data_IF_306420473213
#
_entry.id   IF_306420473213
#
_cell.length_a   1.000
_cell.length_b   1.000
_cell.length_c   1.000
_cell.angle_alpha   90.00
_cell.angle_beta   90.00
_cell.angle_gamma   90.00
#
_symmetry.space_group_name_H-M   'P 1'
#
loop_
_entity.id
_entity.type
_entity.pdbx_description
1 polymer ?
#
# COMPACT_ATOMS: atom_id res chain seq x y z
N UNK A 1 2.19 -18.70 12.85
CA UNK A 1 1.57 -17.49 13.29
C UNK A 1 1.87 -16.39 11.88
N UNK A 2 1.74 -16.65 10.99
CA UNK A 2 1.94 -15.79 9.83
C UNK A 2 0.48 -15.52 8.91
N UNK A 3 -0.52 -15.91 9.68
CA UNK A 3 -2.04 -15.51 8.88
C UNK A 3 -2.76 -14.35 8.63
N UNK A 4 -1.76 -13.20 9.57
CA UNK A 4 -2.20 -11.60 10.00
C UNK A 4 -1.64 -10.73 8.93
N UNK A 5 -0.70 -10.99 7.73
CA UNK A 5 0.01 -10.46 7.08
C UNK A 5 -0.85 -10.02 6.03
N UNK A 6 -1.73 -11.20 5.46
CA UNK A 6 -1.98 -11.39 3.94
C UNK A 6 -3.71 -11.47 4.13
N UNK A 7 -4.54 -10.38 3.69
CA UNK A 7 -6.25 -10.90 3.83
C UNK A 7 -6.49 -10.44 2.15
N UNK A 8 -6.88 -11.61 1.48
CA UNK A 8 -7.10 -11.09 -0.12
C UNK A 8 -8.46 -10.85 0.45
N UNK A 9 -8.86 -9.58 -0.06
CA UNK A 9 -10.34 -8.78 0.26
C UNK A 9 -10.65 -9.35 -1.29
N UNK A 10 -11.43 -10.53 -0.94
CA UNK A 10 -12.69 -11.09 -2.18
C UNK A 10 -13.50 -9.92 -2.34
N UNK A 11 -14.03 -9.33 -3.61
CA UNK A 11 -15.02 -8.88 -4.15
C UNK A 11 -16.13 -8.94 -3.29
N UNK A 12 -16.67 -7.98 -2.34
CA UNK A 12 -17.61 -7.91 -1.71
C UNK A 12 -18.50 -6.47 -1.81
N UNK A 13 -19.05 -6.39 -3.07
CA UNK A 13 -20.14 -5.22 -2.58
C UNK A 13 -21.30 -4.97 -1.66
N UNK A 14 -20.41 -5.95 -0.70
CA UNK A 14 -22.20 -6.24 0.52
C UNK A 14 -21.78 -5.09 1.53
N UNK A 15 -20.88 -4.71 2.18
CA UNK A 15 -20.56 -4.00 3.18
C UNK A 15 -20.52 -2.31 3.17
N UNK A 16 -21.57 -2.22 2.31
CA UNK A 16 -21.09 -0.05 2.19
C UNK A 16 -22.23 0.11 2.95
N UNK A 17 -22.98 -0.65 3.83
CA UNK A 17 -24.01 0.01 4.83
C UNK A 17 -24.25 0.28 6.13
N UNK A 18 -23.20 -0.95 6.35
CA UNK A 18 -22.73 -1.18 7.86
C UNK A 18 -21.49 -0.20 8.96
N UNK A 19 -20.69 0.61 8.39
CA UNK A 19 -19.73 0.69 8.73
C UNK A 19 -19.27 2.25 8.99
N UNK A 20 -19.94 3.20 8.60
CA UNK A 20 -19.82 4.65 8.51
C UNK A 20 -21.30 5.41 9.17
N UNK A 21 -21.54 5.45 9.90
CA UNK A 21 -22.22 6.40 10.50
C UNK A 21 -21.04 7.64 11.35
N UNK A 22 -20.27 7.69 10.78
CA UNK A 22 -19.13 8.88 11.44
C UNK A 22 -19.50 10.35 10.62
N UNK A 23 -19.92 10.67 11.64
CA UNK A 23 -20.44 12.19 11.14
C UNK A 23 -19.07 13.36 10.88
N UNK A 24 -18.27 13.30 11.44
CA UNK A 24 -17.14 14.54 11.35
C UNK A 24 -17.10 14.76 9.83
N UNK A 25 -17.12 16.14 9.98
CA UNK A 25 -17.17 16.33 8.40
C UNK A 25 -15.28 16.66 8.07
N UNK A 26 -14.76 16.50 8.82
CA UNK A 26 -13.08 15.70 8.40
C UNK A 26 -13.32 14.60 7.53
N UNK A 27 -14.21 13.34 8.37
CA UNK A 27 -14.05 12.28 7.58
C UNK A 27 -14.22 12.17 6.34
N UNK A 28 -15.55 12.95 6.04
CA UNK A 28 -16.59 13.48 5.03
C UNK A 28 -15.64 13.77 3.75
N UNK A 29 -14.50 14.83 4.48
CA UNK A 29 -13.96 15.42 3.44
C UNK A 29 -12.74 14.51 3.22
N UNK A 30 -11.97 13.07 3.67
CA UNK A 30 -11.41 12.58 3.38
C UNK A 30 -12.22 11.61 2.42
N UNK A 31 -13.10 10.98 2.73
CA UNK A 31 -14.23 9.95 1.78
C UNK A 31 -14.12 10.71 0.33
N UNK A 32 -14.63 12.29 0.38
CA UNK A 32 -14.96 13.03 -0.84
C UNK A 32 -13.71 13.12 -1.62
N UNK A 33 -12.29 13.32 -0.90
CA UNK A 33 -11.54 13.30 -2.02
C UNK A 33 -10.77 11.95 -2.51
N UNK A 34 -11.30 10.68 -1.61
CA UNK A 34 -10.80 9.58 -1.77
C UNK A 34 -11.73 9.13 -3.52
N UNK A 35 -12.96 9.58 -3.98
CA UNK A 35 -13.62 9.47 -4.39
C UNK A 35 -13.38 10.06 -5.77
N UNK A 36 -12.78 11.26 -5.47
CA UNK A 36 -12.27 12.38 -6.57
C UNK A 36 -11.18 11.76 -7.02
N UNK A 37 -10.20 11.18 -6.24
CA UNK A 37 -8.37 10.30 -7.44
C UNK A 37 -9.03 9.12 -7.47
N UNK A 38 -10.63 8.87 -7.12
CA UNK A 38 -10.34 7.35 -7.48
C UNK A 38 -10.41 6.95 -9.25
N UNK A 39 -10.58 7.95 -10.31
CA UNK A 39 -10.88 7.46 -11.18
C UNK A 39 -9.44 7.57 -12.13
N UNK A 40 -8.89 8.35 -11.41
CA UNK A 40 -7.23 8.12 -11.24
C UNK A 40 -5.97 7.28 -11.42
N UNK A 41 -5.13 6.87 -12.34
CA UNK A 41 -4.34 6.04 -11.41
C UNK A 41 -2.98 6.73 -10.85
N UNK A 42 -3.12 7.89 -9.85
CA UNK A 42 -2.03 8.47 -9.53
C UNK A 42 -2.24 7.58 -8.23
N UNK A 43 -0.41 7.42 -7.81
CA UNK A 43 -0.58 6.95 -6.38
C UNK A 43 -1.29 7.90 -5.15
N UNK A 44 -1.36 7.60 -3.98
CA UNK A 44 -2.37 8.40 -2.89
C UNK A 44 -1.04 8.08 -1.84
N UNK A 45 -0.84 8.73 -0.92
CA UNK A 45 -0.69 9.04 0.52
C UNK A 45 -1.87 9.08 1.21
N UNK A 46 -2.08 8.17 1.74
CA UNK A 46 -3.07 8.34 3.33
C UNK A 46 -1.99 8.66 4.47
N UNK A 47 -2.34 10.33 5.51
CA UNK A 47 -2.20 10.53 6.41
C UNK A 47 -3.24 10.34 7.43
N UNK A 48 -2.53 9.49 8.82
CA UNK A 48 -3.81 9.65 9.87
C UNK A 48 -2.76 8.36 10.87
N UNK A 49 -3.31 9.09 12.18
CA UNK A 49 -3.06 8.40 12.93
C UNK A 49 -3.71 6.78 13.05
N UNK A 50 -3.02 5.70 14.12
CA UNK A 50 -2.93 4.24 13.76
C UNK A 50 -4.98 4.24 14.24
N UNK A 51 -5.66 3.37 13.78
CA UNK A 51 -6.99 3.19 14.00
C UNK A 51 -7.71 4.16 13.29
N UNK A 52 -7.68 4.93 12.70
CA UNK A 52 -8.14 6.21 12.04
C UNK A 52 -9.17 5.59 10.86
N UNK A 53 -9.13 4.38 10.29
CA UNK A 53 -9.62 3.69 9.17
C UNK A 53 -8.48 4.18 7.51
N UNK A 54 -7.62 4.41 7.65
CA UNK A 54 -6.72 4.26 6.89
C UNK A 54 -6.89 3.27 5.55
N UNK A 55 -7.00 2.56 5.49
CA UNK A 55 -7.68 1.14 5.06
C UNK A 55 -8.87 1.02 4.47
N UNK A 56 -9.57 1.59 4.99
CA UNK A 56 -11.38 1.87 4.31
C UNK A 56 -10.87 3.37 3.20
N UNK A 57 -10.33 4.26 3.58
CA UNK A 57 -9.94 5.35 2.44
C UNK A 57 -9.61 4.70 1.15
N UNK A 58 -8.72 3.56 1.42
CA UNK A 58 -7.94 2.85 0.30
C UNK A 58 -8.77 2.16 -0.41
N UNK A 59 -9.24 1.25 0.38
CA UNK A 59 -10.96 0.46 -0.05
C UNK A 59 -11.66 1.64 -1.42
N UNK A 60 -12.15 2.62 -0.74
CA UNK A 60 -13.18 3.60 -1.06
C UNK A 60 -12.16 4.31 -2.49
N UNK A 61 -11.01 4.39 -2.68
CA UNK A 61 -10.39 4.63 -3.01
C UNK A 61 -10.37 3.28 -4.43
N UNK A 62 -10.22 2.48 -4.40
CA UNK A 62 -9.81 0.95 -5.35
C UNK A 62 -11.76 1.01 -5.88
N UNK A 63 -12.30 1.15 -4.92
CA UNK A 63 -13.67 0.83 -5.34
C UNK A 63 -14.80 1.32 -5.88
N UNK A 64 -14.23 2.78 -6.71
CA UNK A 64 -14.48 3.73 -7.09
C UNK A 64 -13.61 4.23 -8.29
N UNK A 65 -12.34 3.41 -8.58
CA UNK A 65 -11.87 3.45 -9.64
C UNK A 65 -12.03 2.46 -10.63
N UNK A 66 -11.03 2.39 -11.97
CA UNK A 66 -10.97 1.65 -13.01
C UNK A 66 -10.84 0.43 -12.81
N UNK A 67 -9.72 0.21 -11.74
CA UNK A 67 -9.46 -1.30 -11.47
C UNK A 67 -10.48 -1.71 -10.32
N UNK A 68 -11.95 -1.21 -9.94
CA UNK A 68 -12.43 -1.70 -8.64
C UNK A 68 -13.05 -3.62 -9.06
N UNK A 69 -12.73 -4.20 -10.06
CA UNK A 69 -13.25 -5.58 -10.48
C UNK A 69 -12.39 -6.30 -10.40
N UNK A 70 -10.60 -5.55 -10.14
CA UNK A 70 -9.46 -6.49 -9.96
C UNK A 70 -8.94 -6.38 -8.28
N UNK A 71 -8.14 -7.01 -7.80
CA UNK A 71 -7.31 -7.39 -7.10
C UNK A 71 -7.49 -5.68 -5.86
N UNK A 72 -7.27 -6.32 -4.79
CA UNK A 72 -7.08 -5.36 -3.61
C UNK A 72 -6.13 -6.29 -2.99
N UNK A 73 -4.96 -5.86 -2.65
CA UNK A 73 -3.99 -6.40 -1.81
C UNK A 73 -3.52 -5.13 -0.75
N UNK A 74 -3.70 -5.82 0.39
CA UNK A 74 -3.40 -5.05 1.17
C UNK A 74 -1.98 -5.57 2.28
N UNK A 75 -0.62 -4.89 2.69
CA UNK A 75 0.35 -5.43 3.07
C UNK A 75 0.90 -4.28 4.40
N UNK A 76 0.80 -4.88 5.89
CA UNK A 76 1.14 -4.01 6.71
C UNK A 76 3.11 -4.24 6.61
N UNK A 77 3.18 -3.18 5.98
CA UNK A 77 5.01 -3.21 5.91
C UNK A 77 5.31 -3.47 7.40
N UNK A 78 5.46 -3.12 8.51
CA UNK A 78 5.25 -2.90 9.55
C UNK A 78 5.55 -4.57 10.24
N UNK A 79 4.58 -5.31 9.70
CA UNK A 79 4.34 -6.65 10.20
C UNK A 79 5.78 -7.49 8.63
N UNK A 80 6.29 -7.30 8.48
CA UNK A 80 7.33 -7.72 6.92
C UNK A 80 8.68 -8.27 8.07
N UNK A 81 8.96 -9.35 8.04
CA UNK A 81 10.56 -9.79 8.13
C UNK A 81 11.31 -9.62 7.52
N UNK A 82 12.35 -8.41 8.14
CA UNK A 82 13.35 -7.83 6.98
C UNK A 82 13.61 -8.64 5.81
N UNK A 83 14.13 -9.98 6.27
CA UNK A 83 14.68 -10.78 5.24
C UNK A 83 13.80 -11.70 4.81
N UNK A 84 12.92 -11.40 4.57
CA UNK A 84 11.75 -11.94 4.05
C UNK A 84 11.46 -10.70 2.91
N UNK A 85 11.54 -9.43 2.92
CA UNK A 85 10.21 -8.43 2.53
C UNK A 85 10.71 -8.24 0.98
N UNK A 86 11.56 -8.67 0.52
CA UNK A 86 12.03 -8.50 -0.64
C UNK A 86 10.90 -9.65 -1.57
N UNK A 87 11.28 -10.89 -1.27
CA UNK A 87 10.66 -11.98 -0.98
C UNK A 87 8.54 -12.01 -1.21
N UNK A 88 8.80 -11.26 0.01
CA UNK A 88 6.90 -11.43 -0.02
C UNK A 88 6.72 -10.15 -1.20
N UNK A 89 6.74 -9.22 -1.22
CA UNK A 89 6.86 -8.20 -2.23
C UNK A 89 6.88 -8.26 -3.88
N UNK A 90 8.37 -9.13 -4.12
CA UNK A 90 8.40 -9.54 -5.75
C UNK A 90 8.34 -11.24 -6.06
N UNK A 91 8.65 -11.72 -5.11
CA UNK A 91 8.45 -13.13 -5.61
C UNK A 91 9.81 -13.77 -5.38
N UNK A 92 9.75 -15.00 -4.88
CA UNK A 92 10.86 -15.67 -5.57
C UNK A 92 11.10 -16.62 -6.31
N UNK A 93 12.14 -17.11 -7.11
CA UNK A 93 12.14 -18.83 -8.44
C UNK A 93 12.86 -19.75 -7.16
N UNK A 94 12.64 -20.92 -7.51
CA UNK A 94 13.15 -21.66 -6.89
C UNK A 94 14.60 -22.22 -6.73
N UNK A 95 15.64 -21.93 -5.21
CA UNK A 95 16.56 -22.38 -5.35
C UNK A 95 17.14 -20.44 -5.62
N UNK A 96 16.20 -19.54 -5.35
CA UNK A 96 16.98 -18.13 -5.29
C UNK A 96 18.04 -18.03 -4.42
N UNK A 97 17.77 -18.34 -3.30
CA UNK A 97 18.12 -18.42 -1.86
C UNK A 97 18.33 -19.48 -1.08
N UNK A 98 18.82 -19.88 0.07
CA UNK A 98 18.80 -21.14 0.86
C UNK A 98 17.47 -21.29 1.73
N UNK A 99 16.67 -22.34 1.42
CA UNK A 99 15.13 -22.33 1.96
C UNK A 99 14.23 -21.98 0.96
N UNK A 100 14.81 -21.52 -0.15
CA UNK A 100 13.83 -21.43 -1.60
C UNK A 100 13.65 -22.61 -2.50
N UNK A 101 12.52 -23.67 -1.28
CA UNK A 101 12.20 -25.17 -1.92
C UNK A 101 11.41 -25.14 -2.97
N UNK A 102 10.77 -24.02 -2.98
CA UNK A 102 9.78 -24.05 -4.57
C UNK A 102 9.50 -22.08 -4.60
N UNK A 103 9.25 -22.14 -5.98
CA UNK A 103 8.81 -20.52 -6.39
C UNK A 103 7.61 -20.33 -5.32
N UNK A 104 7.74 -18.93 -4.89
CA UNK A 104 6.36 -18.34 -4.66
C UNK A 104 6.62 -17.14 -5.23
N UNK A 105 4.81 -16.52 -5.36
CA UNK A 105 4.12 -15.39 -5.48
C UNK A 105 4.60 -14.38 -4.85
N UNK A 106 4.69 -13.19 -5.23
CA UNK A 106 5.01 -11.90 -4.77
C UNK A 106 3.68 -11.20 -4.21
N UNK A 107 3.43 -9.82 -3.79
CA UNK A 107 2.47 -9.29 -3.34
C UNK A 107 2.21 -8.51 -4.64
N UNK A 108 3.35 -7.87 -5.61
CA UNK A 108 2.87 -7.44 -7.06
C UNK A 108 2.71 -8.08 -8.04
N UNK A 109 2.69 -9.63 -7.96
CA UNK A 109 2.47 -10.33 -8.97
C UNK A 109 0.41 -10.81 -8.49
N UNK A 110 0.03 -10.75 -7.17
CA UNK A 110 -1.20 -10.88 -6.27
C UNK A 110 -2.24 -9.70 -6.85
N UNK A 111 -1.36 -8.46 -6.88
CA UNK A 111 -2.01 -7.29 -7.20
C UNK A 111 -2.00 -6.68 -8.63
N UNK A 112 -1.88 -8.02 -9.66
CA UNK A 112 -1.37 -7.30 -10.75
C UNK A 112 -2.84 -6.91 -11.35
N UNK A 113 -2.82 -5.67 -12.29
CA UNK A 113 -4.35 -5.05 -12.42
C UNK A 113 -4.81 -4.56 -11.45
N UNK A 114 -4.76 -4.43 -10.45
CA UNK A 114 -5.75 -4.10 -9.37
C UNK A 114 -4.68 -2.82 -8.67
N UNK A 115 -5.16 -3.17 -7.14
CA UNK A 115 -4.11 -1.94 -6.12
C UNK A 115 -3.55 -2.80 -5.27
N UNK A 116 -2.44 -2.51 -4.67
CA UNK A 116 -1.66 -3.02 -3.57
C UNK A 116 -1.65 -1.47 -2.72
N UNK A 117 -2.21 -1.51 -1.56
CA UNK A 117 -2.62 -0.70 -0.49
C UNK A 117 -0.92 -1.13 0.58
N UNK A 118 0.04 -0.22 1.00
CA UNK A 118 0.94 -0.01 1.38
C UNK A 118 0.78 0.42 3.11
N UNK A 119 0.47 -0.56 4.19
CA UNK A 119 0.02 0.46 5.52
C UNK A 119 1.44 0.41 6.24
N UNK A 120 1.60 1.95 6.97
CA UNK A 120 2.79 2.14 7.72
C UNK A 120 4.43 1.69 6.96
N UNK A 121 3.76 2.36 6.19
CA UNK A 121 5.39 2.87 4.82
C UNK A 121 6.47 3.10 5.40
N UNK A 122 6.00 4.22 6.29
CA UNK A 122 7.22 4.58 7.65
C UNK A 122 8.36 3.50 7.53
N UNK A 123 8.10 2.25 7.80
CA UNK A 123 8.53 1.21 8.68
C UNK A 123 9.28 0.22 7.66
N UNK A 124 9.29 0.60 6.65
CA UNK A 124 10.20 0.01 5.52
C UNK A 124 11.25 0.23 5.29
N UNK A 125 12.25 -1.26 5.19
CA UNK A 125 13.74 -0.99 5.02
C UNK A 125 13.90 -0.08 4.25
N UNK A 126 15.08 0.76 3.69
CA UNK A 126 15.77 1.44 3.05
C UNK A 126 15.84 0.99 1.90
N UNK A 127 16.20 -0.45 1.60
CA UNK A 127 16.77 -1.76 0.67
C UNK A 127 15.51 -1.68 -0.26
N UNK A 128 14.01 -1.86 0.46
CA UNK A 128 12.98 -2.44 0.27
C UNK A 128 12.39 -0.91 0.02
N UNK A 129 12.38 0.49 0.13
CA UNK A 129 12.38 1.20 -0.85
C UNK A 129 12.99 1.67 -1.52
N UNK A 130 14.28 0.90 -1.67
CA UNK A 130 14.73 1.34 -3.16
C UNK A 130 14.04 0.13 -3.98
N UNK A 131 13.85 -0.83 -3.76
CA UNK A 131 13.23 -1.43 -5.11
C UNK A 131 12.09 -1.18 -5.32
N UNK A 132 10.90 -0.37 -4.58
CA UNK A 132 9.59 0.26 -4.48
C UNK A 132 10.40 0.89 -5.28
N UNK A 133 10.71 2.09 -5.61
CA UNK A 133 11.08 3.28 -6.14
C UNK A 133 11.31 2.89 -7.64
N UNK A 134 12.44 2.04 -7.95
CA UNK A 134 12.57 1.72 -9.15
C UNK A 134 11.19 1.17 -9.83
N UNK A 135 10.51 0.22 -9.04
CA UNK A 135 9.10 -0.57 -9.29
C UNK A 135 8.41 1.37 -10.17
N UNK A 136 8.23 1.63 -9.16
CA UNK A 136 7.37 2.32 -9.96
C UNK A 136 8.15 3.50 -10.77
N UNK A 137 9.31 3.50 -11.36
CA UNK A 137 10.21 4.49 -12.22
C UNK A 137 9.53 3.52 -13.70
N UNK A 138 9.74 2.71 -13.12
CA UNK A 138 10.14 1.55 -14.41
C UNK A 138 8.87 0.94 -15.03
N UNK A 139 8.30 0.74 -14.34
CA UNK A 139 7.14 -0.04 -14.53
C UNK A 139 7.27 -1.60 -14.53
N UNK A 140 8.48 -2.01 -13.90
CA UNK A 140 8.82 -3.47 -14.07
C UNK A 140 8.90 -3.77 -12.42
N UNK A 141 9.56 -4.93 -12.24
CA UNK A 141 9.85 -5.71 -11.27
C UNK A 141 10.79 -6.86 -11.61
N UNK A 142 11.37 -7.40 -10.66
CA UNK A 142 11.84 -9.28 -11.03
C UNK A 142 11.42 -9.79 -9.23
N UNK A 143 11.10 -11.03 -9.47
CA UNK A 143 11.41 -12.22 -8.47
C UNK A 143 12.88 -12.04 -8.09
N UNK A 144 13.17 -12.52 -7.07
CA UNK A 144 14.70 -12.88 -6.43
C UNK A 144 14.84 -13.87 -7.02
N UNK A 145 15.62 -13.87 -7.90
CA UNK A 145 16.39 -14.74 -8.48
C UNK A 145 15.22 -15.07 -9.93
N UNK A 146 14.41 -14.22 -10.56
CA UNK A 146 13.76 -14.18 -12.14
C UNK A 146 13.98 -13.11 -12.70
N UNK A 147 13.14 -13.05 -13.42
CA UNK A 147 13.19 -12.46 -14.87
C UNK A 147 12.68 -11.07 -14.65
N UNK A 148 12.67 -9.76 -15.32
CA UNK A 148 11.86 -8.19 -15.33
C UNK A 148 10.78 -9.14 -16.23
N UNK A 149 9.70 -8.47 -15.03
CA UNK A 149 8.24 -8.35 -15.31
C UNK A 149 7.43 -6.95 -15.92
N UNK A 150 6.34 -6.75 -16.08
CA UNK A 150 5.76 -5.04 -16.17
C UNK A 150 5.28 -5.44 -14.72
N UNK A 151 5.19 -4.37 -14.09
CA UNK A 151 3.93 -3.75 -13.32
C UNK A 151 3.38 -3.09 -13.57
N UNK A 152 1.69 -3.71 -13.57
CA UNK A 152 0.76 -3.14 -13.84
C UNK A 152 -0.85 -3.10 -12.13
N UNK A 153 0.37 -2.12 -11.10
CA UNK A 153 -0.61 -2.35 -10.14
C UNK A 153 -0.76 -0.85 -9.65
N UNK A 154 -1.42 -0.51 -9.17
CA UNK A 154 -1.87 1.40 -8.53
C UNK A 154 -1.44 1.14 -7.26
N UNK A 155 -0.89 2.11 -6.57
CA UNK A 155 0.00 1.94 -4.87
C UNK A 155 -0.73 3.15 -4.06
N UNK A 156 -1.45 2.53 -3.39
CA UNK A 156 -2.15 3.29 -1.99
C UNK A 156 -1.26 3.26 -0.80
N UNK A 157 -0.34 3.86 -0.64
CA UNK A 157 0.45 4.35 0.99
C UNK A 157 -0.07 4.69 1.63
N UNK A 158 0.04 4.39 2.73
CA UNK A 158 -0.45 5.00 4.47
C UNK A 158 0.61 4.87 5.48
N UNK A 159 0.46 5.87 6.30
CA UNK A 159 1.42 6.52 7.29
C UNK A 159 0.96 7.01 8.59
N UNK A 160 1.26 6.62 9.76
CA UNK A 160 1.28 7.86 10.75
C UNK A 160 2.49 8.48 11.20
N UNK A 161 3.71 8.21 10.38
CA UNK A 161 4.57 9.06 10.68
C UNK A 161 5.26 10.04 9.89
N UNK A 162 5.74 11.50 10.94
CA UNK A 162 6.34 12.76 10.06
C UNK A 162 7.23 12.36 9.44
N UNK A 163 6.57 12.62 7.91
CA UNK A 163 7.34 12.26 6.51
C UNK A 163 8.60 12.71 6.36
N UNK A 164 8.43 14.15 6.34
CA UNK A 164 9.45 14.88 6.84
C UNK A 164 10.56 15.15 7.93
N UNK A 165 10.10 14.60 8.88
CA UNK A 165 11.28 14.25 10.03
C UNK A 165 11.64 12.49 9.27
N UNK A 166 11.32 11.54 8.69
CA UNK A 166 11.99 10.33 8.19
C UNK A 166 12.58 10.56 7.48
N UNK A 167 12.58 11.87 6.15
CA UNK A 167 13.43 12.19 5.20
C UNK A 167 14.37 12.80 6.13
N UNK A 168 14.51 13.44 6.74
CA UNK A 168 15.88 14.93 7.37
C UNK A 168 16.69 13.53 8.32
N UNK A 169 16.08 12.67 8.66
CA UNK A 169 16.68 11.52 9.55
C UNK A 169 17.03 10.32 8.94
N UNK A 170 17.06 10.28 7.77
CA UNK A 170 17.52 9.64 6.68
C UNK A 170 16.79 8.22 6.49
N UNK A 171 15.77 8.22 7.36
CA UNK A 171 15.22 6.55 7.39
C UNK A 171 14.12 6.76 6.20
N UNK A 172 13.62 7.43 5.41
CA UNK A 172 12.74 7.61 4.44
C UNK A 172 13.80 8.15 3.38
N UNK A 173 13.25 7.49 2.18
CA UNK A 173 13.83 8.16 0.78
C UNK A 173 12.82 9.49 0.24
N UNK A 174 13.61 10.27 0.03
CA UNK A 174 12.66 11.75 -0.73
C UNK A 174 12.19 11.29 -1.65
N UNK A 175 12.98 11.00 -2.83
CA UNK A 175 12.25 10.73 -4.04
C UNK A 175 11.64 9.53 -4.04
N UNK A 176 11.44 8.22 -3.29
CA UNK A 176 10.28 7.47 -3.14
C UNK A 176 9.41 8.38 -2.44
N UNK A 177 9.47 8.91 -1.60
CA UNK A 177 8.15 9.95 -0.74
C UNK A 177 7.20 10.52 -2.06
N UNK A 178 8.03 11.33 -2.36
CA UNK A 178 7.64 11.79 -4.41
C UNK A 178 6.83 11.51 -4.87
N UNK A 179 7.41 10.13 -5.15
CA UNK A 179 6.14 9.41 -6.49
C UNK A 179 5.21 8.92 -5.16
N UNK A 180 5.19 8.65 -4.29
CA UNK A 180 4.28 7.83 -3.70
C UNK A 180 3.29 8.79 -3.14
N UNK A 181 3.27 10.33 -3.31
CA UNK A 181 2.84 11.28 -2.78
C UNK A 181 2.40 11.93 -3.66
N UNK A 182 1.75 11.68 -5.05
CA UNK A 182 1.08 12.18 -5.96
C UNK A 182 0.06 13.13 -5.58
N UNK A 183 -0.89 12.23 -5.03
CA UNK A 183 -2.54 13.27 -4.30
C UNK A 183 -2.26 12.51 -2.88
N UNK A 184 -2.44 13.52 -1.55
CA UNK A 184 -2.25 13.50 -0.41
C UNK A 184 -3.47 13.30 0.09
N UNK A 185 -4.24 12.52 0.81
CA UNK A 185 -5.28 12.67 1.93
C UNK A 185 -5.45 12.39 3.62
N UNK A 186 -5.32 13.53 3.98
CA UNK A 186 -5.31 13.91 5.46
C UNK A 186 -6.63 12.86 6.29
N UNK A 187 -6.30 11.98 7.19
CA UNK A 187 -7.36 11.28 7.90
C UNK A 187 -7.24 11.58 9.27
N UNK A 188 -8.01 12.33 9.88
CA UNK A 188 -8.37 13.39 11.34
C UNK A 188 -8.83 11.55 12.31
N UNK A 189 -7.46 12.76 13.14
CA UNK A 189 -7.24 11.59 14.57
C UNK A 189 -8.56 11.59 15.04
N UNK A 190 -9.34 10.14 15.56
CA UNK A 190 -10.03 10.40 16.95
C UNK A 190 -10.02 11.10 17.91
N UNK A 191 -10.30 12.60 18.29
CA UNK A 191 -10.22 13.19 19.24
C UNK A 191 -9.63 14.22 19.18
N UNK A 192 -10.24 15.09 19.42
CA UNK A 192 -9.97 16.99 19.20
C UNK A 192 -11.20 17.42 18.89
N UNK A 193 -11.91 17.34 20.14
CA UNK A 193 -13.15 17.97 20.07
C UNK A 193 -12.46 19.33 21.73
N UNK A 194 -11.95 20.46 20.66
CA UNK A 194 -11.47 21.57 21.26
C UNK A 194 -12.14 22.71 20.47
#
# INVERSE_FOLDING_TARGET
MAEDVFRPVATVRRKEKELFHRTSPKILQAEKFARLVAPSDMSVMILGANGTGKESIAQTIHNNSERWNMPFVAVNCGALPRELAASLFFGHEKGAFTGADSAKTGYFDMAKGGTLFLDEIGTMSYEIQSLLLRVLQENTYASVGGRERTADVRIIAATNEDMQLAIRGGTFREDLYHRLNEFEIRQPSFGGVS
#
